data_IF_565353832093
#
_entry.id   IF_565353832093
#
_cell.length_a   1.000
_cell.length_b   1.000
_cell.length_c   1.000
_cell.angle_alpha   90.00
_cell.angle_beta   90.00
_cell.angle_gamma   90.00
#
_symmetry.space_group_name_H-M   'P 1'
#
loop_
_entity.id
_entity.type
_entity.pdbx_description
1 polymer ?
#
# COMPACT_ATOMS: atom_id res chain seq x y z
N UNK A 1 27.63 15.42 3.12
CA UNK A 1 27.09 14.08 2.11
C UNK A 1 25.81 15.18 1.65
N UNK A 2 25.72 14.95 0.30
CA UNK A 2 24.13 15.36 -0.29
C UNK A 2 23.28 14.42 0.33
N UNK A 3 22.23 15.12 0.59
CA UNK A 3 20.72 14.42 0.67
C UNK A 3 20.36 13.90 -0.60
N UNK A 4 20.26 12.59 -0.88
CA UNK A 4 19.67 11.54 -1.96
C UNK A 4 18.23 12.42 -2.57
N UNK A 5 17.87 12.97 -3.65
CA UNK A 5 16.34 13.13 -3.99
C UNK A 5 15.54 12.87 -3.45
N UNK A 6 15.10 11.90 -4.02
CA UNK A 6 14.40 10.66 -3.26
C UNK A 6 13.60 11.22 -1.94
N UNK A 7 14.62 11.73 -1.09
CA UNK A 7 14.35 11.97 0.59
C UNK A 7 13.83 13.60 0.50
N UNK A 8 14.00 14.26 -0.90
CA UNK A 8 13.38 16.08 -0.97
C UNK A 8 11.87 15.52 -1.54
N UNK A 9 11.24 16.08 -0.68
CA UNK A 9 9.62 16.11 -0.84
C UNK A 9 9.12 16.58 -2.34
N UNK A 10 8.50 16.55 -2.67
CA UNK A 10 7.79 17.46 -4.18
C UNK A 10 9.43 17.25 -5.09
N UNK A 11 10.15 16.17 -5.18
CA UNK A 11 10.98 15.65 -6.54
C UNK A 11 9.80 14.59 -7.04
N UNK A 12 10.54 14.44 -8.30
CA UNK A 12 9.98 13.07 -9.20
C UNK A 12 10.62 12.14 -8.68
N UNK A 13 11.47 11.89 -7.90
CA UNK A 13 12.45 10.57 -7.40
C UNK A 13 11.41 10.37 -6.07
N UNK A 14 10.96 11.64 -5.17
CA UNK A 14 10.02 11.11 -3.80
C UNK A 14 8.74 10.63 -4.16
N UNK A 15 7.91 11.78 -5.28
CA UNK A 15 6.84 11.10 -5.78
C UNK A 15 6.75 9.18 -6.67
N UNK A 16 7.76 9.16 -7.18
CA UNK A 16 8.17 7.56 -7.66
C UNK A 16 8.03 6.73 -6.41
N UNK A 17 9.21 7.30 -5.61
CA UNK A 17 9.17 6.52 -4.19
C UNK A 17 8.08 6.25 -3.24
N UNK A 18 6.93 7.53 -3.61
CA UNK A 18 5.98 6.73 -2.37
C UNK A 18 4.95 5.69 -3.57
N UNK A 19 4.52 6.39 -4.90
CA UNK A 19 4.11 5.58 -5.70
C UNK A 19 4.19 3.82 -5.54
N UNK A 20 6.16 3.60 -5.50
CA UNK A 20 6.08 2.04 -5.10
C UNK A 20 5.78 1.44 -3.95
N UNK A 21 5.69 2.84 -2.52
CA UNK A 21 5.37 1.98 -1.61
C UNK A 21 4.02 1.58 -1.41
N UNK A 22 3.02 2.32 -1.87
CA UNK A 22 1.75 2.82 -1.89
C UNK A 22 1.40 1.20 -2.76
N UNK A 23 2.34 1.33 -3.80
CA UNK A 23 1.54 -0.10 -4.46
C UNK A 23 2.33 -1.28 -3.60
N UNK A 24 3.24 -1.81 -3.20
CA UNK A 24 3.97 -2.56 -2.05
C UNK A 24 2.92 -3.06 -1.00
N UNK A 25 2.55 -1.51 -0.26
CA UNK A 25 1.20 -1.84 0.63
C UNK A 25 0.23 -2.18 0.29
N UNK A 26 -0.52 -1.94 -0.48
CA UNK A 26 -1.59 -2.17 -1.36
C UNK A 26 -2.36 -3.70 -1.60
N UNK A 27 -0.70 -4.43 -1.74
CA UNK A 27 -0.46 -5.55 -2.47
C UNK A 27 0.42 -6.72 -1.34
N UNK A 28 -0.38 -5.97 0.29
CA UNK A 28 1.04 -6.65 0.89
C UNK A 28 2.23 -7.22 0.94
N UNK A 29 2.68 -6.46 0.23
CA UNK A 29 4.28 -6.45 -0.36
C UNK A 29 4.70 -8.02 -1.68
N UNK A 30 3.52 -7.84 -2.62
CA UNK A 30 3.16 -9.07 -3.41
C UNK A 30 4.35 -7.87 -4.62
N UNK A 31 5.44 -8.49 -4.36
CA UNK A 31 6.40 -7.79 -5.62
C UNK A 31 5.83 -7.95 -7.53
N UNK A 32 4.91 -9.35 -7.70
CA UNK A 32 4.55 -9.56 -8.62
C UNK A 32 3.34 -8.60 -9.25
N UNK A 33 2.36 -8.39 -8.15
CA UNK A 33 1.20 -7.77 -8.12
C UNK A 33 1.20 -6.15 -8.08
N UNK A 34 2.27 -5.77 -7.02
CA UNK A 34 2.68 -4.29 -7.37
C UNK A 34 3.60 -3.81 -8.77
N UNK A 35 4.13 -4.87 -8.73
CA UNK A 35 4.56 -4.44 -10.46
C UNK A 35 3.60 -4.21 -11.63
N UNK A 36 2.79 -5.15 -11.81
CA UNK A 36 1.57 -4.86 -12.57
C UNK A 36 0.42 -3.79 -12.24
N UNK A 37 0.31 -3.51 -10.95
CA UNK A 37 -0.42 -2.48 -10.27
C UNK A 37 0.21 -1.10 -11.10
N UNK A 38 1.49 -0.72 -10.88
CA UNK A 38 2.82 0.11 -11.47
C UNK A 38 2.81 -0.02 -13.13
N UNK A 39 2.32 -0.86 -13.43
CA UNK A 39 2.50 -0.98 -14.87
C UNK A 39 4.12 -1.16 -15.32
N UNK A 40 4.77 -1.82 -14.68
CA UNK A 40 6.69 -1.76 -15.10
C UNK A 40 7.00 -3.56 -14.64
N UNK A 41 7.78 -3.70 -15.66
CA UNK A 41 8.46 -5.24 -15.07
C UNK A 41 9.31 -5.15 -13.93
N UNK A 42 8.96 -6.18 -13.33
CA UNK A 42 9.36 -6.94 -11.86
C UNK A 42 11.06 -6.71 -11.88
N UNK A 43 11.57 -7.12 -12.95
CA UNK A 43 12.99 -6.19 -12.31
C UNK A 43 13.25 -5.15 -12.79
N UNK A 44 12.17 -4.45 -13.21
CA UNK A 44 12.37 -2.44 -13.14
C UNK A 44 11.85 -2.63 -11.57
N UNK A 45 10.84 -3.01 -10.97
CA UNK A 45 10.92 -2.48 -9.70
C UNK A 45 11.74 -3.04 -8.69
N UNK A 46 12.54 -4.26 -8.98
CA UNK A 46 13.48 -4.69 -7.84
C UNK A 46 14.68 -3.47 -8.38
N UNK A 47 14.99 -2.96 -9.25
CA UNK A 47 16.29 -1.93 -9.34
C UNK A 47 15.46 -0.67 -8.38
N UNK A 48 14.53 0.01 -8.72
CA UNK A 48 13.85 0.84 -7.75
C UNK A 48 13.89 0.83 -6.27
N UNK A 49 13.35 -0.25 -5.97
CA UNK A 49 13.35 -0.65 -4.70
C UNK A 49 15.07 -0.94 -3.90
N UNK A 50 16.04 -1.05 -4.74
CA UNK A 50 17.48 -0.99 -4.12
C UNK A 50 17.58 0.58 -4.73
N UNK A 51 17.47 0.86 -5.75
CA UNK A 51 17.74 2.34 -5.81
C UNK A 51 17.23 3.59 -4.81
N UNK A 52 15.88 3.62 -4.28
CA UNK A 52 15.38 3.80 -3.43
C UNK A 52 15.70 3.42 -1.71
N UNK A 53 16.00 2.48 -1.60
CA UNK A 53 16.62 2.22 -0.33
C UNK A 53 15.43 1.35 0.63
N UNK A 54 13.72 1.01 -0.40
CA UNK A 54 12.94 1.10 0.39
C UNK A 54 13.04 -0.84 1.00
N UNK A 55 12.62 -0.63 2.31
CA UNK A 55 12.84 -1.98 2.98
C UNK A 55 11.50 -2.52 2.98
N UNK A 56 11.60 -3.93 2.16
CA UNK A 56 11.19 -4.67 2.70
C UNK A 56 10.47 -5.44 3.71
N UNK A 57 9.49 -5.49 4.69
CA UNK A 57 9.10 -6.15 5.76
C UNK A 57 8.99 -7.47 5.22
N UNK A 58 9.59 -8.73 5.62
CA UNK A 58 9.52 -9.81 5.26
C UNK A 58 8.10 -10.35 5.27
N UNK A 59 7.54 -10.53 4.28
CA UNK A 59 6.15 -11.46 4.73
C UNK A 59 6.01 -12.21 5.04
N UNK A 60 5.26 -12.57 6.32
CA UNK A 60 5.49 -13.68 6.63
C UNK A 60 4.75 -14.69 5.91
N UNK A 61 5.48 -15.72 5.66
CA UNK A 61 5.59 -16.91 4.55
C UNK A 61 4.42 -17.56 5.53
N UNK A 62 3.30 -17.55 4.36
CA UNK A 62 1.82 -18.29 4.26
C UNK A 62 2.22 -19.45 4.24
N UNK A 63 2.34 -20.47 5.46
CA UNK A 63 1.79 -21.53 5.86
C UNK A 63 1.48 -22.24 4.51
N UNK A 64 1.45 -22.80 3.53
CA UNK A 64 1.16 -24.20 2.70
C UNK A 64 0.12 -24.89 3.41
N UNK A 65 -1.30 -24.09 3.60
CA UNK A 65 -2.22 -25.23 4.04
C UNK A 65 -2.55 -25.99 2.89
N UNK A 66 -2.18 -27.18 3.10
CA UNK A 66 -2.51 -28.29 1.83
C UNK A 66 -4.03 -28.92 2.18
N UNK A 67 -4.87 -28.26 0.96
CA UNK A 67 -5.98 -28.28 0.89
C UNK A 67 -6.94 -29.31 1.31
N UNK A 68 -7.78 -29.16 2.34
CA UNK A 68 -8.47 -30.22 2.47
C UNK A 68 -9.86 -29.29 3.12
N UNK A 69 -10.73 -29.28 2.68
CA UNK A 69 -12.49 -28.66 3.54
C UNK A 69 -12.18 -26.80 2.78
N UNK A 70 -13.72 -26.66 1.99
CA UNK A 70 -14.12 -25.34 1.83
C UNK A 70 -15.32 -25.42 3.00
N UNK A 71 -15.39 -24.16 3.78
CA UNK A 71 -16.65 -24.05 3.07
C UNK A 71 -16.63 -22.64 3.00
N UNK A 72 -17.82 -21.93 2.36
CA UNK A 72 -17.78 -20.40 2.09
C UNK A 72 -18.46 -19.86 3.11
N UNK A 73 -17.88 -18.27 3.30
CA UNK A 73 -18.71 -17.72 4.31
C UNK A 73 -18.38 -16.07 3.05
N UNK A 74 -19.40 -15.92 2.56
CA UNK A 74 -19.43 -14.34 2.26
C UNK A 74 -20.22 -13.75 3.61
N UNK A 75 -19.72 -13.03 4.31
CA UNK A 75 -19.86 -11.80 4.97
C UNK A 75 -18.95 -10.87 5.55
N UNK A 76 -18.44 -9.97 5.98
CA UNK A 76 -18.92 -8.74 5.72
C UNK A 76 -18.62 -7.64 5.35
N UNK A 77 -18.51 -6.89 4.02
CA UNK A 77 -18.55 -5.02 3.99
C UNK A 77 -19.17 -4.73 4.70
N UNK A 78 -18.89 -4.37 6.13
CA UNK A 78 -19.52 -2.89 6.70
C UNK A 78 -18.71 -2.67 7.71
N UNK A 79 -17.71 -2.21 7.69
CA UNK A 79 -17.05 -1.24 8.43
C UNK A 79 -16.61 -0.23 7.93
N UNK A 80 -17.17 1.08 8.49
CA UNK A 80 -17.44 2.26 7.90
C UNK A 80 -15.96 3.08 7.99
N UNK A 81 -15.66 3.48 6.52
CA UNK A 81 -14.28 4.64 6.49
C UNK A 81 -14.43 5.66 6.71
N UNK A 82 -13.29 5.83 7.44
CA UNK A 82 -12.80 7.31 8.13
C UNK A 82 -13.09 8.28 6.13
N UNK A 83 -13.35 9.22 6.53
CA UNK A 83 -13.65 10.07 5.34
C UNK A 83 -12.93 11.59 6.26
N UNK A 84 -12.35 12.21 5.20
CA UNK A 84 -11.67 13.63 5.37
C UNK A 84 -12.43 14.90 4.91
N UNK A 85 -12.88 15.56 5.58
CA UNK A 85 -14.14 16.71 4.81
C UNK A 85 -13.28 18.10 5.12
N UNK A 86 -13.10 18.72 3.96
CA UNK A 86 -12.89 20.53 4.32
C UNK A 86 -13.79 21.48 5.12
N UNK A 87 -13.59 22.08 5.86
CA UNK A 87 -14.76 23.14 6.88
C UNK A 87 -13.98 24.52 6.81
N UNK A 88 -14.36 25.68 6.17
CA UNK A 88 -14.14 27.01 6.32
C UNK A 88 -12.55 26.69 6.37
N UNK A 89 -11.89 26.11 5.63
CA UNK A 89 -10.42 25.85 5.61
C UNK A 89 -9.51 25.08 6.14
N UNK A 90 -10.65 24.55 6.90
CA UNK A 90 -9.64 23.34 8.57
C UNK A 90 -10.11 22.20 7.97
N UNK A 91 -9.11 21.30 7.66
CA UNK A 91 -9.21 19.67 7.55
C UNK A 91 -9.90 18.75 8.69
N UNK A 92 -10.97 18.31 8.49
CA UNK A 92 -11.21 17.31 9.83
C UNK A 92 -11.37 16.16 9.09
N UNK A 93 -11.37 15.18 10.46
CA UNK A 93 -11.64 13.34 10.25
C UNK A 93 -12.72 13.36 10.74
N UNK A 94 -13.57 12.76 10.05
CA UNK A 94 -15.00 12.18 10.54
C UNK A 94 -14.61 10.54 10.40
N UNK A 95 -14.76 10.21 11.87
CA UNK A 95 -14.73 8.58 11.77
C UNK A 95 -15.99 8.01 11.37
N UNK A 96 -16.02 6.90 10.82
CA UNK A 96 -16.92 6.53 9.98
C UNK A 96 -17.76 5.16 10.66
N UNK A 97 -19.01 6.35 11.38
CA UNK A 97 -19.72 5.76 12.81
C UNK A 97 -20.19 4.39 11.95
N UNK A 98 -20.39 3.04 12.29
CA UNK A 98 -21.35 2.12 12.05
C UNK A 98 -22.68 2.08 12.68
N UNK A 99 -23.42 3.42 12.55
CA UNK A 99 -25.00 3.26 12.47
C UNK A 99 -25.29 1.58 12.63
N UNK A 100 -25.33 1.38 13.78
CA UNK A 100 -26.71 0.41 14.80
C UNK A 100 -27.78 1.08 14.91
N UNK A 101 -28.74 0.69 14.46
CA UNK A 101 -29.65 0.61 14.68
C UNK A 101 -30.53 2.54 14.09
#
# INVERSE_FOLDING_TARGET
MSVPDWQISGTMAAAQRDAILAALLATDNNLTHAAQRLRIGRTTLYRLIKSYDILLTERVPRRRVTAAGAPRAVDGRDGAASRVILVDGAWYLVPGAAQAS
#
